data_IF_046537651123
#
_entry.id   IF_046537651123
#
_cell.length_a   1.000
_cell.length_b   1.000
_cell.length_c   1.000
_cell.angle_alpha   90.00
_cell.angle_beta   90.00
_cell.angle_gamma   90.00
#
_symmetry.space_group_name_H-M   'P 1'
#
loop_
_entity.id
_entity.type
_entity.pdbx_description
1 polymer ?
#
# COMPACT_ATOMS: atom_id res chain seq x y z
N UNK A 1 -34.40 -12.21 7.80
CA UNK A 1 -34.03 -11.23 8.76
C UNK A 1 -34.28 -10.90 10.03
N UNK A 2 -33.29 -11.67 10.68
CA UNK A 2 -33.59 -11.80 12.20
C UNK A 2 -33.24 -10.17 12.34
N UNK A 3 -34.10 -9.38 12.97
CA UNK A 3 -33.96 -8.36 13.81
C UNK A 3 -33.17 -8.15 15.36
N UNK A 4 -32.09 -7.76 15.66
CA UNK A 4 -31.04 -7.39 16.75
C UNK A 4 -32.05 -6.39 17.66
N UNK A 5 -32.01 -6.80 18.39
CA UNK A 5 -32.71 -5.49 19.51
C UNK A 5 -30.85 -4.96 19.81
N UNK A 6 -31.01 -3.45 20.27
CA UNK A 6 -30.05 -2.75 20.15
C UNK A 6 -29.09 -2.71 21.71
N UNK A 7 -29.90 -3.57 22.74
CA UNK A 7 -28.84 -4.10 23.82
C UNK A 7 -28.52 -5.37 23.56
N UNK A 8 -29.18 -6.43 22.60
CA UNK A 8 -28.40 -7.68 21.93
C UNK A 8 -26.90 -7.42 21.21
N UNK A 9 -27.22 -6.39 20.18
CA UNK A 9 -26.64 -6.13 19.67
C UNK A 9 -25.03 -5.41 20.40
N UNK A 10 -25.06 -4.43 21.26
CA UNK A 10 -24.13 -4.40 22.74
C UNK A 10 -23.75 -5.31 22.86
N UNK A 11 -24.31 -6.08 23.22
CA UNK A 11 -23.56 -7.47 24.25
C UNK A 11 -22.94 -8.17 22.89
N UNK A 12 -23.27 -8.75 21.51
CA UNK A 12 -22.65 -9.03 20.34
C UNK A 12 -21.10 -8.32 20.50
N UNK A 13 -21.02 -7.17 20.24
CA UNK A 13 -19.90 -6.55 19.95
C UNK A 13 -18.86 -6.15 21.04
N UNK A 14 -19.06 -6.59 21.42
CA UNK A 14 -17.99 -6.90 23.34
C UNK A 14 -16.26 -6.59 23.07
N UNK A 15 -16.04 -6.15 24.31
CA UNK A 15 -14.31 -5.36 23.56
C UNK A 15 -13.29 -6.60 22.98
N UNK A 16 -14.03 -7.87 23.45
CA UNK A 16 -13.39 -9.00 22.73
C UNK A 16 -13.44 -8.95 21.46
N UNK A 17 -14.42 -8.79 20.82
CA UNK A 17 -14.97 -8.81 19.56
C UNK A 17 -13.85 -7.36 18.56
N UNK A 18 -14.12 -6.08 19.06
CA UNK A 18 -12.95 -5.55 19.05
C UNK A 18 -11.53 -5.43 18.94
N UNK A 19 -11.28 -6.16 19.34
CA UNK A 19 -9.43 -6.72 19.27
C UNK A 19 -9.70 -7.87 18.63
N UNK A 20 -10.09 -8.64 18.26
CA UNK A 20 -10.27 -10.10 17.13
C UNK A 20 -10.51 -8.83 16.07
N UNK A 21 -11.52 -7.63 15.60
CA UNK A 21 -11.51 -6.87 14.22
C UNK A 21 -10.08 -6.40 14.57
N UNK A 22 -9.31 -5.45 15.42
CA UNK A 22 -7.88 -5.04 15.13
C UNK A 22 -6.97 -5.95 14.57
N UNK A 23 -7.03 -7.31 15.24
CA UNK A 23 -6.32 -7.95 14.70
C UNK A 23 -6.60 -8.32 13.42
N UNK A 24 -7.41 -8.26 12.68
CA UNK A 24 -7.63 -8.31 11.24
C UNK A 24 -7.15 -7.33 10.07
N UNK A 25 -7.52 -6.31 10.78
CA UNK A 25 -6.66 -5.03 10.65
C UNK A 25 -5.22 -4.65 10.34
N UNK A 26 -4.54 -5.34 11.42
CA UNK A 26 -2.95 -5.38 11.58
C UNK A 26 -2.44 -6.54 10.45
N UNK A 27 -3.49 -7.55 10.19
CA UNK A 27 -3.34 -8.71 9.62
C UNK A 27 -2.98 -8.07 7.62
N UNK A 28 -4.35 -7.27 7.24
CA UNK A 28 -4.32 -6.45 6.27
C UNK A 28 -3.19 -5.91 6.18
N UNK A 29 -2.63 -4.87 7.14
CA UNK A 29 -1.24 -3.93 7.55
C UNK A 29 -0.20 -4.73 7.17
N UNK A 30 0.00 -5.87 7.65
CA UNK A 30 1.37 -7.35 7.35
C UNK A 30 1.50 -7.57 5.53
N UNK A 31 -0.02 -7.61 4.77
CA UNK A 31 0.11 -8.04 4.03
C UNK A 31 0.45 -6.71 2.77
N UNK A 32 0.01 -6.18 3.12
CA UNK A 32 0.36 -4.93 2.21
C UNK A 32 1.84 -4.53 2.28
N UNK A 33 2.42 -4.66 3.75
CA UNK A 33 4.11 -4.82 3.97
C UNK A 33 4.84 -6.14 3.01
N UNK A 34 4.60 -7.13 2.87
CA UNK A 34 4.76 -8.41 2.31
C UNK A 34 4.59 -7.99 1.06
N UNK A 35 3.84 -7.42 0.75
CA UNK A 35 3.63 -7.32 -1.04
C UNK A 35 4.74 -5.97 -1.56
N UNK A 36 4.67 -5.02 -0.74
CA UNK A 36 5.84 -3.78 -1.03
C UNK A 36 7.02 -4.66 -1.06
N UNK A 37 7.49 -6.25 0.30
CA UNK A 37 8.58 -5.91 0.08
C UNK A 37 8.99 -7.21 -1.53
N UNK A 38 7.83 -8.04 -1.70
CA UNK A 38 7.74 -8.47 -2.95
C UNK A 38 8.25 -8.09 -3.98
N UNK A 39 7.39 -6.88 -4.20
CA UNK A 39 7.64 -5.89 -5.43
C UNK A 39 9.66 -5.26 -5.55
N UNK A 40 9.69 -5.28 -4.27
CA UNK A 40 11.48 -4.80 -4.08
C UNK A 40 12.11 -6.00 -4.42
N UNK A 41 11.70 -7.16 -3.92
CA UNK A 41 12.48 -8.42 -4.40
C UNK A 41 12.82 -8.53 -5.60
N UNK A 42 11.19 -8.64 -6.34
CA UNK A 42 11.31 -8.71 -7.74
C UNK A 42 12.33 -7.50 -8.81
N UNK A 43 11.84 -6.39 -8.12
CA UNK A 43 13.07 -5.48 -8.84
C UNK A 43 14.07 -5.47 -8.98
N UNK A 44 14.83 -5.55 -7.73
CA UNK A 44 16.05 -6.14 -7.60
C UNK A 44 16.54 -7.23 -8.64
N UNK A 45 15.89 -8.25 -8.03
CA UNK A 45 15.91 -9.44 -9.07
C UNK A 45 16.21 -9.36 -10.61
N UNK A 46 15.41 -8.40 -11.11
CA UNK A 46 15.10 -7.95 -12.49
C UNK A 46 16.36 -7.03 -13.29
N UNK A 47 17.13 -6.43 -12.10
CA UNK A 47 18.12 -5.60 -11.93
C UNK A 47 19.31 -7.13 -12.51
N UNK A 48 19.38 -7.95 -11.32
CA UNK A 48 20.54 -8.93 -11.07
C UNK A 48 20.47 -9.94 -12.90
N UNK A 49 19.10 -10.27 -13.06
CA UNK A 49 18.92 -11.19 -14.41
C UNK A 49 19.57 -10.25 -15.41
N UNK A 50 19.25 -8.91 -15.72
CA UNK A 50 19.88 -7.69 -16.56
C UNK A 50 21.46 -8.02 -16.39
N UNK A 51 21.88 -8.11 -15.39
CA UNK A 51 23.61 -8.12 -14.61
C UNK A 51 24.27 -9.81 -15.26
N UNK A 52 23.56 -10.06 -14.73
CA UNK A 52 24.33 -11.63 -14.76
C UNK A 52 24.94 -12.47 -15.89
N UNK A 53 24.56 -11.98 -17.71
CA UNK A 53 25.37 -12.24 -18.65
C UNK A 53 26.93 -11.75 -18.46
N UNK A 54 27.23 -10.90 -17.27
CA UNK A 54 28.30 -10.15 -17.28
C UNK A 54 29.02 -11.15 -16.45
N UNK A 55 29.07 -12.04 -16.13
CA UNK A 55 29.67 -12.96 -15.04
C UNK A 55 30.61 -12.29 -14.41
N UNK A 56 30.46 -11.15 -13.83
CA UNK A 56 30.88 -10.40 -12.81
C UNK A 56 30.11 -10.57 -11.04
N UNK A 57 31.22 -10.60 -10.32
CA UNK A 57 30.76 -10.29 -8.99
C UNK A 57 30.41 -8.99 -8.91
N UNK A 58 28.96 -9.22 -7.75
CA UNK A 58 27.85 -7.94 -7.77
C UNK A 58 28.70 -6.72 -7.32
N UNK A 59 29.59 -7.29 -6.10
CA UNK A 59 30.55 -6.03 -5.27
C UNK A 59 31.40 -5.55 -5.87
N UNK A 60 32.21 -6.52 -7.54
CA UNK A 60 33.16 -5.79 -8.18
C UNK A 60 32.26 -4.40 -8.78
N UNK A 61 31.51 -4.69 -9.26
CA UNK A 61 30.70 -3.75 -10.14
C UNK A 61 30.25 -2.40 -9.06
N UNK A 62 30.24 -2.25 -8.02
CA UNK A 62 29.93 -0.98 -7.61
C UNK A 62 31.15 -0.12 -7.41
N UNK A 63 31.98 -0.50 -8.33
CA UNK A 63 33.64 0.83 -8.53
C UNK A 63 34.11 0.41 -6.71
N UNK A 64 35.43 1.60 -6.81
CA UNK A 64 36.50 1.79 -5.70
C UNK A 64 36.72 2.99 -5.94
N UNK A 65 37.60 3.63 -4.81
CA UNK A 65 37.83 4.73 -4.34
C UNK A 65 38.90 5.25 -5.52
N UNK A 66 39.26 4.76 -6.02
CA UNK A 66 40.58 5.02 -7.30
C UNK A 66 39.89 4.61 -8.88
N UNK A 67 38.35 3.65 -8.63
CA UNK A 67 38.63 3.26 -10.13
C UNK A 67 36.45 3.86 -10.19
N UNK A 68 36.44 4.29 -10.92
CA UNK A 68 35.20 4.50 -11.77
C UNK A 68 34.26 3.41 -12.32
N UNK A 69 33.18 3.31 -11.98
CA UNK A 69 32.45 1.88 -12.70
C UNK A 69 31.29 2.32 -13.21
N UNK A 70 30.77 1.97 -14.32
CA UNK A 70 29.89 2.70 -15.45
C UNK A 70 29.18 0.87 -15.99
N UNK A 71 28.02 0.50 -15.30
CA UNK A 71 26.93 -0.39 -15.47
C UNK A 71 25.78 -0.62 -15.97
N UNK A 72 25.30 -0.92 -17.03
CA UNK A 72 24.29 -0.19 -17.52
C UNK A 72 23.73 -0.78 -18.68
N UNK A 73 23.16 -0.71 -19.40
CA UNK A 73 22.58 -0.76 -21.07
C UNK A 73 23.01 0.09 -22.39
N UNK A 74 23.55 -0.52 -23.39
CA UNK A 74 23.55 0.34 -24.22
C UNK A 74 23.29 -0.14 -25.51
N UNK A 75 22.41 0.79 -26.23
CA UNK A 75 21.43 1.17 -27.52
C UNK A 75 22.63 0.81 -28.77
N UNK A 76 23.89 0.71 -28.88
CA UNK A 76 24.58 0.55 -29.65
C UNK A 76 26.17 0.36 -28.82
N UNK A 77 26.08 -1.44 -28.69
CA UNK A 77 26.89 -2.13 -27.77
C UNK A 77 28.44 -2.18 -28.65
N UNK A 78 28.75 -2.22 -29.78
CA UNK A 78 29.61 -2.21 -30.63
C UNK A 78 30.35 -0.95 -30.59
N UNK A 79 29.47 0.29 -30.89
CA UNK A 79 30.59 1.23 -29.99
C UNK A 79 31.43 0.99 -29.45
N UNK A 80 31.06 0.58 -28.10
CA UNK A 80 32.20 0.39 -27.00
C UNK A 80 33.31 -0.50 -27.13
N UNK A 81 32.54 -1.69 -27.49
CA UNK A 81 33.73 -2.62 -28.14
C UNK A 81 35.20 -1.98 -29.78
N UNK A 82 34.60 -1.61 -30.22
CA UNK A 82 35.79 -0.83 -31.79
C UNK A 82 35.93 0.83 -31.05
N UNK A 83 35.94 0.99 -29.73
CA UNK A 83 36.66 2.37 -28.99
C UNK A 83 37.94 1.96 -29.02
N UNK A 84 38.94 2.67 -28.83
CA UNK A 84 40.31 2.99 -28.31
C UNK A 84 40.22 3.33 -26.34
N UNK A 85 39.87 2.39 -26.07
CA UNK A 85 39.91 3.00 -24.44
C UNK A 85 41.32 3.15 -23.59
N UNK A 86 41.25 3.93 -23.03
CA UNK A 86 42.43 4.11 -22.30
C UNK A 86 43.29 3.01 -21.93
N UNK A 87 44.64 2.76 -21.56
CA UNK A 87 45.09 1.37 -21.12
C UNK A 87 44.94 1.27 -19.52
N UNK A 88 44.42 1.79 -18.90
CA UNK A 88 43.53 1.22 -17.61
C UNK A 88 42.09 0.93 -17.91
N UNK A 89 41.69 1.41 -18.64
CA UNK A 89 39.86 1.00 -19.11
C UNK A 89 39.58 -0.43 -18.95
N UNK A 90 38.97 -0.89 -18.55
CA UNK A 90 38.43 -2.61 -18.98
C UNK A 90 36.88 -2.41 -19.78
N UNK A 91 36.13 -2.87 -20.44
CA UNK A 91 34.95 -3.32 -20.77
C UNK A 91 34.71 -4.81 -21.09
N UNK A 92 33.49 -4.85 -20.23
CA UNK A 92 32.66 -5.77 -20.57
C UNK A 92 31.77 -5.87 -21.39
N UNK A 93 31.10 -6.55 -22.29
CA UNK A 93 29.81 -5.84 -23.38
C UNK A 93 29.75 -7.72 -23.97
N UNK A 94 28.07 -7.64 -23.44
CA UNK A 94 27.26 -8.75 -23.64
C UNK A 94 25.84 -7.95 -23.94
N UNK A 95 25.57 -8.81 -25.18
CA UNK A 95 24.62 -8.39 -25.43
C UNK A 95 24.05 -6.80 -25.70
N UNK A 96 23.66 -6.14 -25.08
CA UNK A 96 23.24 -4.91 -24.54
C UNK A 96 23.40 -4.11 -23.43
N UNK A 97 24.09 -5.55 -22.44
CA UNK A 97 24.78 -4.99 -21.13
C UNK A 97 26.14 -4.71 -21.27
N UNK A 98 26.65 -3.71 -20.75
CA UNK A 98 27.96 -3.04 -20.56
C UNK A 98 28.49 -2.88 -19.23
N UNK A 99 29.50 -3.61 -19.00
CA UNK A 99 30.08 -3.14 -17.41
C UNK A 99 31.64 -2.54 -18.19
N UNK A 100 31.73 -1.02 -17.48
CA UNK A 100 33.38 -0.41 -17.81
C UNK A 100 33.97 0.25 -16.74
N UNK A 101 34.91 -0.12 -16.70
CA UNK A 101 36.06 0.56 -15.57
C UNK A 101 37.14 1.15 -15.91
N UNK A 102 37.06 2.13 -15.15
CA UNK A 102 38.66 3.16 -15.71
C UNK A 102 39.20 3.55 -13.99
N UNK A 103 40.19 4.18 -14.44
CA UNK A 103 40.88 5.21 -13.66
C UNK A 103 39.98 6.35 -13.45
N UNK A 104 39.75 7.03 -12.24
CA UNK A 104 39.16 8.15 -11.47
C UNK A 104 39.35 9.28 -12.06
N UNK A 105 40.49 9.46 -12.85
CA UNK A 105 40.94 10.65 -13.96
C UNK A 105 40.36 10.37 -14.98
N UNK A 106 39.27 9.42 -15.61
CA UNK A 106 39.21 8.98 -17.09
C UNK A 106 37.56 8.90 -17.02
N UNK A 107 37.07 9.42 -15.94
CA UNK A 107 35.41 9.29 -15.17
C UNK A 107 34.58 10.18 -16.27
N UNK A 108 35.38 11.70 -16.29
CA UNK A 108 34.46 12.66 -17.41
C UNK A 108 34.36 12.10 -18.62
N UNK A 109 35.68 11.97 -19.08
CA UNK A 109 35.69 11.28 -20.52
C UNK A 109 35.16 10.04 -20.83
N UNK A 110 34.71 9.20 -20.20
CA UNK A 110 34.48 7.51 -20.00
C UNK A 110 33.16 8.16 -20.12
N UNK A 111 32.52 8.96 -19.18
CA UNK A 111 31.04 9.30 -19.39
C UNK A 111 30.36 9.83 -20.52
N UNK A 112 31.12 10.92 -20.66
CA UNK A 112 30.99 11.21 -22.46
C UNK A 112 30.66 10.63 -23.43
N UNK A 113 31.80 9.50 -23.64
CA UNK A 113 31.85 8.49 -24.24
C UNK A 113 30.33 7.72 -24.31
N UNK A 114 30.16 7.36 -23.06
CA UNK A 114 29.27 6.28 -23.17
C UNK A 114 28.02 6.89 -23.38
N UNK A 115 27.32 8.05 -23.12
CA UNK A 115 26.31 8.91 -23.38
C UNK A 115 26.25 8.70 -24.60
N UNK A 116 27.35 9.28 -25.64
CA UNK A 116 27.28 9.04 -27.36
C UNK A 116 26.78 7.96 -27.33
N UNK A 117 27.07 6.44 -27.16
CA UNK A 117 26.57 5.59 -27.09
C UNK A 117 24.94 4.83 -27.19
N UNK A 118 24.13 6.13 -26.43
CA UNK A 118 23.02 5.46 -25.62
C UNK A 118 23.10 4.71 -24.61
N UNK A 119 24.24 4.93 -23.88
CA UNK A 119 24.27 4.36 -22.23
C UNK A 119 23.51 4.57 -21.55
N UNK A 120 22.53 4.05 -20.59
CA UNK A 120 21.75 3.78 -19.38
C UNK A 120 21.95 2.84 -18.43
N UNK A 121 22.77 4.04 -17.19
CA UNK A 121 23.01 3.58 -16.54
C UNK A 121 22.38 2.61 -14.90
N UNK A 122 22.56 1.44 -15.02
CA UNK A 122 21.56 0.33 -13.70
C UNK A 122 22.30 1.06 -12.55
N UNK A 123 21.61 1.16 -11.95
CA UNK A 123 21.62 1.14 -10.47
C UNK A 123 21.56 -0.40 -9.75
N UNK A 124 23.27 -0.51 -9.61
CA UNK A 124 23.39 -2.12 -9.19
C UNK A 124 23.43 -2.06 -7.39
N UNK A 125 22.43 -2.98 -6.65
CA UNK A 125 22.20 -3.40 -6.09
C UNK A 125 22.76 -3.99 -5.10
N UNK A 126 23.11 -3.59 -3.39
CA UNK A 126 23.89 -3.77 -2.72
C UNK A 126 24.55 -5.23 -2.59
N UNK A 127 24.99 -6.53 -2.35
CA UNK A 127 25.52 -7.58 -1.88
C UNK A 127 26.57 -7.87 -2.46
N UNK A 128 26.71 -9.02 -1.52
CA UNK A 128 28.13 -9.70 -1.78
C UNK A 128 27.18 -11.24 -2.31
N UNK A 129 28.89 -11.66 -3.20
CA UNK A 129 28.95 -12.82 -3.87
C UNK A 129 28.47 -13.02 -5.54
N UNK A 130 28.23 -13.95 -5.83
CA UNK A 130 27.64 -14.66 -7.33
C UNK A 130 26.14 -13.77 -7.42
N UNK A 131 26.03 -12.98 -8.55
CA UNK A 131 24.72 -12.57 -9.10
C UNK A 131 23.39 -14.02 -9.30
N UNK A 132 23.56 -15.15 -9.59
CA UNK A 132 23.52 -16.69 -9.84
C UNK A 132 22.57 -16.78 -8.37
N UNK A 133 23.69 -16.75 -7.02
CA UNK A 133 23.30 -16.99 -5.79
C UNK A 133 22.64 -16.41 -4.73
N UNK A 134 22.96 -14.96 -5.51
CA UNK A 134 21.91 -13.63 -5.08
C UNK A 134 20.00 -13.93 -5.44
N UNK A 135 20.52 -14.39 -7.12
CA UNK A 135 18.47 -14.47 -7.38
C UNK A 135 17.94 -15.91 -6.71
N UNK A 136 18.92 -16.82 -6.40
CA UNK A 136 18.14 -17.64 -5.91
C UNK A 136 17.84 -18.08 -4.17
N UNK A 137 18.77 -16.85 -4.06
CA UNK A 137 18.80 -16.23 -2.17
C UNK A 137 16.78 -15.12 -2.35
N UNK A 138 16.73 -14.76 -3.50
CA UNK A 138 15.98 -13.95 -3.54
C UNK A 138 14.39 -14.67 -4.11
N UNK A 139 14.64 -15.69 -4.65
CA UNK A 139 13.46 -16.63 -4.87
C UNK A 139 13.13 -17.43 -4.25
N UNK A 140 14.10 -17.70 -2.86
CA UNK A 140 13.29 -18.35 -1.54
C UNK A 140 12.71 -17.17 -1.05
N UNK A 141 13.34 -16.04 -0.83
CA UNK A 141 12.57 -15.24 0.35
C UNK A 141 11.33 -14.90 -0.21
N UNK A 142 11.47 -14.77 -1.70
CA UNK A 142 9.95 -14.26 -2.43
C UNK A 142 8.81 -15.18 -2.32
N UNK A 143 9.67 -16.57 -1.95
CA UNK A 143 8.76 -17.58 -1.97
C UNK A 143 7.97 -18.12 0.01
N UNK A 144 8.92 -17.95 0.30
CA UNK A 144 8.45 -17.18 2.28
C UNK A 144 7.63 -16.40 2.51
N UNK A 145 7.97 -15.21 1.39
CA UNK A 145 6.60 -14.03 2.04
C UNK A 145 5.60 -14.62 0.92
N UNK A 146 5.26 -14.46 -0.32
CA UNK A 146 4.00 -15.55 -0.65
C UNK A 146 3.06 -16.24 0.53
N UNK A 147 4.34 -17.56 1.12
CA UNK A 147 3.55 -18.49 1.63
C UNK A 147 2.70 -17.72 2.69
N UNK A 148 3.45 -16.94 3.83
CA UNK A 148 3.22 -16.03 4.76
C UNK A 148 2.12 -15.29 4.56
N UNK A 149 1.33 -14.31 3.38
CA UNK A 149 0.69 -13.93 2.70
C UNK A 149 -0.40 -14.45 2.64
N UNK A 150 -0.44 -16.22 1.90
CA UNK A 150 -1.14 -17.52 1.84
C UNK A 150 -1.77 -17.55 3.39
N UNK A 151 -1.37 -17.64 4.37
CA UNK A 151 -1.68 -17.94 5.65
C UNK A 151 -2.13 -17.14 6.14
N UNK A 152 -1.67 -15.43 6.09
CA UNK A 152 -2.80 -14.30 6.71
C UNK A 152 -3.99 -14.42 5.96
N UNK A 153 -3.81 -14.93 4.55
CA UNK A 153 -5.79 -14.60 3.77
C UNK A 153 -6.61 -16.12 4.36
N UNK A 154 -5.52 -16.69 4.92
CA UNK A 154 -6.35 -17.79 4.96
C UNK A 154 -6.81 -17.59 6.54
N UNK A 155 -6.36 -16.79 6.98
CA UNK A 155 -6.43 -16.53 8.95
C UNK A 155 -7.81 -15.73 8.91
N UNK A 156 -7.42 -14.60 8.06
CA UNK A 156 -9.06 -13.28 7.54
C UNK A 156 -10.41 -14.50 6.79
N UNK A 157 -9.90 -15.03 6.01
CA UNK A 157 -11.04 -15.51 5.21
C UNK A 157 -11.64 -16.56 6.27
N UNK A 158 -11.02 -17.25 7.15
CA UNK A 158 -11.86 -18.03 8.31
C UNK A 158 -12.65 -17.24 9.44
N UNK A 159 -11.77 -16.13 10.13
CA UNK A 159 -12.21 -15.11 11.24
C UNK A 159 -13.90 -14.59 10.26
N UNK A 160 -13.75 -14.36 8.82
CA UNK A 160 -14.88 -13.63 8.27
C UNK A 160 -16.14 -14.20 7.65
N UNK A 161 -15.15 -15.57 7.90
CA UNK A 161 -16.68 -17.05 7.81
C UNK A 161 -17.26 -17.29 9.22
N UNK A 162 -16.93 -16.97 10.33
CA UNK A 162 -17.40 -17.08 11.74
C UNK A 162 -17.99 -15.59 12.13
N UNK A 163 -17.12 -14.88 11.75
CA UNK A 163 -17.47 -13.91 12.78
C UNK A 163 -18.31 -11.94 11.95
N UNK A 164 -18.58 -12.84 10.28
CA UNK A 164 -19.38 -11.67 9.63
C UNK A 164 -19.83 -11.36 9.63
N UNK A 165 -21.07 -12.35 10.37
CA UNK A 165 -22.41 -11.48 10.68
C UNK A 165 -22.39 -10.32 12.02
N UNK A 166 -21.68 -10.20 12.90
CA UNK A 166 -21.39 -9.70 14.05
C UNK A 166 -20.52 -8.48 13.63
N UNK A 167 -19.35 -8.12 12.43
CA UNK A 167 -18.74 -7.31 11.90
C UNK A 167 -20.44 -6.16 11.37
N UNK A 168 -21.23 -6.65 10.15
CA UNK A 168 -22.36 -6.32 10.17
C UNK A 168 -22.82 -5.42 11.22
N UNK A 169 -23.43 -6.18 12.67
CA UNK A 169 -23.90 -5.77 13.53
C UNK A 169 -23.58 -4.75 13.68
N UNK A 170 -21.23 -4.84 13.95
CA UNK A 170 -20.75 -3.80 14.56
C UNK A 170 -20.70 -2.63 13.86
N UNK A 171 -21.12 -2.41 12.51
CA UNK A 171 -21.10 -1.52 11.65
C UNK A 171 -22.21 -0.81 11.58
N UNK A 172 -23.22 -1.41 12.10
CA UNK A 172 -24.67 -0.62 12.07
C UNK A 172 -24.77 -0.07 13.45
N UNK A 173 -24.10 -0.59 14.57
CA UNK A 173 -24.22 0.58 15.50
C UNK A 173 -23.33 1.66 15.52
N UNK A 174 -21.87 1.54 14.89
CA UNK A 174 -21.23 2.08 14.86
C UNK A 174 -21.62 3.76 14.01
N UNK A 175 -22.52 2.93 13.00
CA UNK A 175 -23.26 4.27 12.40
C UNK A 175 -24.39 4.80 12.70
N UNK A 176 -24.97 4.30 13.85
CA UNK A 176 -25.91 4.49 14.91
C UNK A 176 -25.35 5.74 16.04
N UNK A 177 -24.32 5.43 16.63
CA UNK A 177 -23.67 5.57 17.41
C UNK A 177 -22.92 7.37 16.58
N UNK A 178 -22.28 6.97 15.77
CA UNK A 178 -22.00 8.02 14.62
C UNK A 178 -23.15 9.04 14.44
N UNK A 179 -24.12 8.76 14.12
CA UNK A 179 -25.51 9.60 13.96
C UNK A 179 -25.59 10.30 15.00
N UNK A 180 -26.01 10.04 16.43
CA UNK A 180 -26.37 10.15 17.81
C UNK A 180 -25.33 11.01 17.61
N UNK A 181 -23.65 11.58 17.60
CA UNK A 181 -22.62 12.14 18.23
C UNK A 181 -23.41 13.02 17.22
N UNK A 182 -23.58 13.76 16.33
CA UNK A 182 -23.51 14.31 15.28
C UNK A 182 -25.17 15.44 15.62
N UNK A 183 -26.08 14.48 15.83
CA UNK A 183 -27.45 15.29 16.09
C UNK A 183 -27.26 16.45 17.17
N UNK A 184 -26.53 16.89 17.84
CA UNK A 184 -26.40 17.99 18.73
C UNK A 184 -25.73 18.97 17.68
N UNK A 185 -25.40 18.32 16.54
CA UNK A 185 -24.46 19.75 15.78
C UNK A 185 -25.31 20.22 14.73
N UNK A 186 -26.90 19.37 15.18
CA UNK A 186 -27.84 20.10 13.91
C UNK A 186 -28.90 20.66 14.62
N UNK A 187 -28.83 21.01 15.84
CA UNK A 187 -29.68 21.46 16.58
C UNK A 187 -29.29 22.55 17.09
N UNK A 188 -30.11 24.05 17.35
CA UNK A 188 -29.89 25.20 17.29
C UNK A 188 -30.04 25.43 18.77
N UNK A 189 -29.02 25.11 20.04
CA UNK A 189 -28.92 25.41 21.07
C UNK A 189 -28.71 27.00 21.76
N UNK A 190 -29.43 27.29 22.76
CA UNK A 190 -29.36 28.58 23.70
C UNK A 190 -28.86 27.74 24.94
N UNK A 191 -28.43 28.76 25.85
CA UNK A 191 -28.13 28.58 27.01
C UNK A 191 -29.48 27.61 28.19
N UNK A 192 -30.58 27.70 27.61
CA UNK A 192 -31.43 27.32 28.03
C UNK A 192 -32.50 26.55 27.80
N UNK A 193 -32.35 26.57 26.40
CA UNK A 193 -33.27 25.68 25.05
C UNK A 193 -32.84 25.13 23.80
N UNK A 194 -32.91 24.28 23.34
CA UNK A 194 -32.92 24.18 21.98
C UNK A 194 -34.29 23.88 21.29
N UNK A 195 -33.59 23.78 19.60
CA UNK A 195 -34.94 23.73 18.67
C UNK A 195 -34.34 22.73 17.88
N UNK A 196 -35.49 21.57 17.67
CA UNK A 196 -35.24 20.74 16.54
C UNK A 196 -36.05 20.73 15.81
N UNK A 197 -35.64 20.57 14.73
CA UNK A 197 -36.48 20.94 12.98
C UNK A 197 -36.42 19.74 12.78
N UNK A 198 -37.44 19.07 11.89
CA UNK A 198 -37.50 17.90 11.56
C UNK A 198 -38.78 17.73 10.74
N UNK A 199 -39.06 16.10 9.55
CA UNK A 199 -40.19 15.80 8.68
C UNK A 199 -40.67 14.68 9.41
N UNK A 200 -42.10 14.63 9.34
CA UNK A 200 -42.65 13.87 10.28
C UNK A 200 -44.42 13.39 9.15
N UNK A 201 -44.28 12.26 8.89
CA UNK A 201 -45.40 11.68 7.79
C UNK A 201 -46.47 12.17 8.78
N UNK A 202 -47.70 13.19 7.61
CA UNK A 202 -49.01 13.04 7.79
C UNK A 202 -49.72 12.29 9.21
N UNK A 203 -49.49 10.71 8.50
CA UNK A 203 -50.30 9.86 9.41
C UNK A 203 -49.55 9.36 10.69
N UNK A 204 -48.57 9.90 10.84
CA UNK A 204 -47.55 9.92 12.02
C UNK A 204 -47.14 11.05 13.15
N UNK A 205 -48.25 12.03 12.66
CA UNK A 205 -48.07 13.59 13.21
C UNK A 205 -47.99 13.78 14.63
N UNK A 206 -49.62 13.11 14.62
CA UNK A 206 -50.60 12.98 16.36
C UNK A 206 -50.02 12.47 17.24
N UNK A 207 -49.40 10.70 16.82
CA UNK A 207 -48.12 10.06 18.02
C UNK A 207 -47.47 10.84 18.22
N UNK A 208 -46.53 11.28 17.36
CA UNK A 208 -44.98 12.18 17.75
C UNK A 208 -45.30 13.52 18.47
N UNK A 209 -46.55 14.10 17.95
CA UNK A 209 -46.66 15.10 19.08
C UNK A 209 -47.11 15.28 20.29
N UNK A 210 -48.19 13.65 20.53
CA UNK A 210 -48.88 13.20 21.71
C UNK A 210 -47.68 13.20 22.57
N UNK A 211 -46.56 12.22 21.95
CA UNK A 211 -45.36 11.64 23.04
C UNK A 211 -43.89 12.59 23.09
N UNK A 212 -44.49 13.74 22.34
CA UNK A 212 -43.49 15.37 22.38
C UNK A 212 -43.86 16.21 23.22
N UNK A 213 -45.33 16.05 23.52
CA UNK A 213 -45.86 17.28 24.37
C UNK A 213 -45.62 17.43 25.78
N UNK A 214 -45.07 16.64 26.75
CA UNK A 214 -44.71 16.61 27.70
C UNK A 214 -43.48 17.02 27.79
N UNK A 215 -42.66 17.11 26.59
CA UNK A 215 -40.92 17.80 26.77
C UNK A 215 -41.18 19.22 26.29
N UNK A 216 -41.35 19.46 25.13
CA UNK A 216 -41.68 20.45 24.44
C UNK A 216 -42.85 21.26 23.85
N UNK A 217 -42.76 22.76 23.40
CA UNK A 217 -43.66 23.06 23.05
C UNK A 217 -43.59 23.01 21.25
N UNK A 218 -44.20 22.57 20.88
CA UNK A 218 -43.61 22.25 19.03
C UNK A 218 -45.08 23.56 18.30
N UNK A 219 -44.01 23.67 17.11
CA UNK A 219 -44.89 24.65 16.50
C UNK A 219 -45.07 23.93 15.21
N UNK A 220 -45.98 23.70 14.20
CA UNK A 220 -46.20 23.37 12.79
C UNK A 220 -46.47 24.27 11.91
N UNK A 221 -45.38 23.68 10.87
CA UNK A 221 -45.28 24.69 9.60
C UNK A 221 -45.62 23.61 8.70
N UNK A 222 -46.70 24.43 7.31
CA UNK A 222 -46.68 23.58 6.03
C UNK A 222 -46.36 23.17 5.48
N UNK A 223 -46.51 21.71 4.92
CA UNK A 223 -45.74 21.08 4.18
C UNK A 223 -45.59 21.77 3.10
N UNK A 224 -44.59 21.99 2.39
CA UNK A 224 -44.46 22.67 1.19
C UNK A 224 -44.01 21.28 0.30
N UNK A 225 -45.21 21.10 -0.72
CA UNK A 225 -44.76 20.05 -1.64
C UNK A 225 -44.19 19.94 -2.03
N UNK A 226 -43.13 19.66 -2.51
CA UNK A 226 -42.13 19.37 -3.54
C UNK A 226 -42.64 19.14 -4.84
N UNK A 227 -42.74 20.07 -5.53
CA UNK A 227 -43.22 20.50 -7.35
C UNK A 227 -41.62 19.68 -7.47
N UNK A 228 -42.68 18.50 -8.56
CA UNK A 228 -42.00 17.53 -9.40
C UNK A 228 -41.67 18.06 -10.73
#
# INVERSE_FOLDING_TARGET
SDTVTLDEARNIVDDDFYSSVQQVIDSFSRIDQIEDQINSIEANTEILRTLEPLHIDLHLLGGYTSIASFVGTCSTPSAISEMNLPDDAYAEVVDNVVAVFCAKQHEAMMSSILESAGFQAIEVPEGEGSIPSMIQAADIERSELDRERQEIQSKISAWTEDNGAELCVGLELLELDFSESEAPVKIAVTDHTFVIDGWITDDRSEEVIDALSPYCTYTEYEAVRPTI
#
